data_IF_081117565663
#
_entry.id   IF_081117565663
#
_cell.length_a   1.000
_cell.length_b   1.000
_cell.length_c   1.000
_cell.angle_alpha   90.00
_cell.angle_beta   90.00
_cell.angle_gamma   90.00
#
_symmetry.space_group_name_H-M   'P 1'
#
loop_
_entity.id
_entity.type
_entity.pdbx_description
1 polymer ?
#
# COMPACT_ATOMS: atom_id res chain seq x y z
N UNK A 1 16.07 13.91 -25.29
CA UNK A 1 15.18 13.69 -24.85
C UNK A 1 15.39 14.61 -23.43
N UNK A 2 15.00 15.50 -22.61
CA UNK A 2 15.22 16.28 -21.56
C UNK A 2 14.85 15.51 -20.48
N UNK A 3 16.51 15.71 -19.76
CA UNK A 3 17.03 15.12 -18.85
C UNK A 3 15.63 15.61 -17.38
N UNK A 4 14.97 14.88 -16.84
CA UNK A 4 13.99 15.49 -15.43
C UNK A 4 14.44 16.56 -14.75
N UNK A 5 13.94 17.48 -14.32
CA UNK A 5 14.40 18.35 -13.26
C UNK A 5 14.32 17.68 -11.76
N UNK A 6 15.41 18.01 -10.62
CA UNK A 6 14.72 17.89 -9.61
C UNK A 6 13.46 17.57 -8.54
N UNK A 7 12.89 19.07 -9.26
CA UNK A 7 11.59 19.72 -9.11
C UNK A 7 10.31 19.02 -10.10
N UNK A 8 10.82 18.13 -11.21
CA UNK A 8 9.47 17.10 -11.40
C UNK A 8 9.88 15.79 -10.50
N UNK A 9 11.16 15.56 -10.62
CA UNK A 9 10.90 13.96 -9.87
C UNK A 9 10.44 14.15 -8.71
N UNK A 10 10.62 15.06 -7.85
CA UNK A 10 9.68 15.48 -6.41
C UNK A 10 8.33 14.98 -6.80
N UNK A 11 7.90 16.50 -7.33
CA UNK A 11 6.36 16.34 -8.02
C UNK A 11 5.44 14.56 -8.56
N UNK A 12 6.45 14.32 -9.22
CA UNK A 12 6.11 12.67 -9.81
C UNK A 12 6.25 11.77 -8.55
N UNK A 13 7.30 12.09 -7.29
CA UNK A 13 7.16 10.73 -6.38
C UNK A 13 6.49 11.30 -5.41
N UNK A 14 5.34 12.14 -4.79
CA UNK A 14 4.60 12.81 -4.57
C UNK A 14 3.31 12.45 -4.91
N UNK A 15 3.25 12.25 -6.11
CA UNK A 15 1.92 11.91 -6.85
C UNK A 15 1.54 10.27 -6.93
N UNK A 16 3.08 9.48 -6.93
CA UNK A 16 3.04 8.26 -6.62
C UNK A 16 2.88 7.78 -5.35
N UNK A 17 3.41 8.23 -4.48
CA UNK A 17 2.33 8.29 -3.29
C UNK A 17 1.03 8.34 -3.20
N UNK A 18 0.38 9.60 -3.16
CA UNK A 18 -0.55 9.58 -2.95
C UNK A 18 -1.39 8.54 -3.81
N UNK A 19 -1.03 8.37 -5.31
CA UNK A 19 -1.65 7.12 -6.49
C UNK A 19 -1.69 5.60 -5.45
N UNK A 20 -0.67 5.70 -4.40
CA UNK A 20 -0.44 4.25 -3.86
C UNK A 20 -1.28 4.37 -2.86
N UNK A 21 -1.48 5.49 -1.96
CA UNK A 21 -2.14 5.43 -0.65
C UNK A 21 -3.76 5.39 -1.34
N UNK A 22 -4.36 5.79 -2.33
CA UNK A 22 -5.83 5.86 -2.36
C UNK A 22 -5.74 4.09 -2.90
N UNK A 23 -5.20 3.77 -3.60
CA UNK A 23 -5.05 2.23 -4.30
C UNK A 23 -4.91 1.59 -2.97
N UNK A 24 -4.68 1.92 -1.70
CA UNK A 24 -4.58 0.91 -0.72
C UNK A 24 -5.61 1.02 -0.10
N UNK A 25 -5.78 2.25 0.07
CA UNK A 25 -7.31 2.60 0.63
C UNK A 25 -8.83 2.17 0.12
N UNK A 26 -8.99 1.86 -1.18
CA UNK A 26 -9.31 1.20 -1.61
C UNK A 26 -9.72 -0.65 -1.81
N UNK A 27 -8.81 -0.70 -1.91
CA UNK A 27 -8.26 -2.23 -1.46
C UNK A 27 -8.43 -2.75 0.02
N UNK A 28 -8.28 -1.81 0.86
CA UNK A 28 -8.74 -2.00 2.64
C UNK A 28 -10.22 -2.11 2.76
N UNK A 29 -10.75 -1.36 1.91
CA UNK A 29 -12.52 -1.12 1.93
C UNK A 29 -13.20 -2.02 1.43
N UNK A 30 -12.18 -2.61 0.55
CA UNK A 30 -13.41 -4.22 -0.14
C UNK A 30 -13.35 -5.52 1.06
N UNK A 31 -11.79 -4.95 1.86
CA UNK A 31 -11.87 -6.05 3.08
C UNK A 31 -12.98 -5.70 4.47
N UNK A 32 -13.56 -4.41 4.17
CA UNK A 32 -14.24 -4.00 5.33
C UNK A 32 -13.67 -2.97 6.19
N UNK A 33 -12.26 -2.48 5.94
CA UNK A 33 -11.48 -2.02 6.81
C UNK A 33 -11.24 -0.57 6.06
N UNK A 34 -11.16 0.52 6.98
CA UNK A 34 -10.83 1.93 7.17
C UNK A 34 -9.66 2.34 8.14
N UNK A 35 -9.10 2.93 7.16
CA UNK A 35 -7.65 3.34 8.28
C UNK A 35 -7.52 4.80 7.96
N UNK A 36 -8.38 5.69 8.83
CA UNK A 36 -8.32 7.39 8.57
C UNK A 36 -7.55 7.85 8.57
N UNK A 37 -6.85 7.53 8.63
CA UNK A 37 -5.11 8.40 8.79
C UNK A 37 -4.28 7.57 7.63
N UNK A 38 -4.73 7.06 6.60
CA UNK A 38 -3.60 6.08 5.40
C UNK A 38 -3.92 7.42 4.58
N UNK A 39 -2.87 8.22 4.13
CA UNK A 39 -2.36 9.01 3.09
C UNK A 39 -0.82 8.90 2.67
N UNK A 40 -0.94 9.96 1.29
CA UNK A 40 0.33 9.64 0.78
C UNK A 40 1.10 11.12 1.55
N UNK A 41 2.56 10.95 1.30
CA UNK A 41 3.21 11.77 1.96
C UNK A 41 4.11 12.25 1.35
N UNK A 42 5.42 12.88 2.24
CA UNK A 42 6.35 13.36 1.48
C UNK A 42 7.44 12.45 0.77
N UNK A 43 8.20 12.69 -0.65
CA UNK A 43 8.89 12.16 -0.84
C UNK A 43 9.85 11.20 -0.01
N UNK A 44 10.16 10.17 0.57
CA UNK A 44 11.75 9.90 0.77
C UNK A 44 12.72 9.07 0.08
N UNK A 45 13.41 10.34 -0.31
CA UNK A 45 14.62 9.64 -0.95
C UNK A 45 14.17 9.70 -2.30
N UNK A 46 13.36 10.59 -2.52
CA UNK A 46 12.88 10.42 -3.99
C UNK A 46 11.79 9.45 -4.75
N UNK A 47 11.57 8.55 -3.78
CA UNK A 47 10.24 8.01 -3.77
C UNK A 47 9.14 8.25 -3.43
N UNK A 48 7.65 7.65 -3.52
CA UNK A 48 6.48 8.22 -3.29
C UNK A 48 6.25 7.35 -1.80
N UNK A 49 5.40 7.58 -1.18
CA UNK A 49 5.66 7.44 0.08
C UNK A 49 4.14 7.75 0.71
N UNK A 50 3.75 6.24 1.53
CA UNK A 50 2.60 6.33 1.77
C UNK A 50 2.91 6.07 3.32
N UNK A 51 2.25 6.62 3.92
CA UNK A 51 1.98 6.76 5.69
C UNK A 51 0.44 5.62 6.31
N UNK A 52 0.34 4.91 7.04
CA UNK A 52 -0.47 3.66 7.11
C UNK A 52 -1.42 4.61 8.01
N UNK A 53 -0.74 5.67 8.89
CA UNK A 53 -0.86 6.11 10.43
C UNK A 53 -1.62 5.25 11.42
N UNK A 54 -2.12 5.23 12.42
CA UNK A 54 -2.79 4.53 13.51
C UNK A 54 -3.74 4.16 13.16
N UNK A 55 -4.06 2.44 13.91
CA UNK A 55 -5.33 1.74 14.10
C UNK A 55 -5.63 1.48 15.67
N UNK A 56 -6.24 0.96 15.89
CA UNK A 56 -7.27 0.35 16.87
C UNK A 56 -6.34 -1.39 16.82
N UNK A 57 -6.55 -1.96 18.12
CA UNK A 57 -6.01 -3.38 18.25
C UNK A 57 -6.58 -4.37 17.22
N UNK A 58 -8.15 -4.04 17.33
CA UNK A 58 -9.11 -5.12 16.52
C UNK A 58 -8.90 -5.08 14.81
N UNK A 59 -8.77 -3.71 14.58
CA UNK A 59 -8.15 -3.79 13.51
C UNK A 59 -7.53 -4.00 12.37
N UNK A 60 -6.27 -3.65 13.36
CA UNK A 60 -4.74 -4.46 13.54
C UNK A 60 -4.73 -5.69 12.73
N UNK A 61 -5.64 -6.35 14.13
CA UNK A 61 -6.10 -8.22 14.00
C UNK A 61 -6.51 -8.33 13.51
N UNK A 62 -7.58 -8.22 12.39
CA UNK A 62 -8.20 -8.25 11.16
C UNK A 62 -7.83 -8.34 9.98
N UNK A 63 -6.66 -7.02 9.97
CA UNK A 63 -6.18 -6.78 8.92
C UNK A 63 -4.84 -7.89 8.78
N UNK A 64 -4.24 -8.31 9.66
CA UNK A 64 -3.40 -9.26 9.71
C UNK A 64 -3.88 -10.72 9.28
N UNK A 65 -4.76 -11.00 10.07
CA UNK A 65 -5.44 -12.36 9.70
C UNK A 65 -5.87 -12.23 8.30
N UNK A 66 -6.79 -11.13 7.59
CA UNK A 66 -6.76 -11.39 5.54
C UNK A 66 -5.41 -11.49 5.26
N UNK A 67 -4.27 -11.05 5.62
CA UNK A 67 -2.84 -10.92 4.61
C UNK A 67 -2.81 -12.79 5.31
N UNK A 68 -2.82 -13.29 6.38
CA UNK A 68 -2.12 -14.53 6.44
C UNK A 68 -3.39 -15.55 5.48
N UNK A 69 -4.37 -15.01 5.30
CA UNK A 69 -5.45 -15.66 4.48
C UNK A 69 -4.99 -15.81 3.07
N UNK A 70 -4.57 -14.70 2.52
CA UNK A 70 -4.46 -14.45 1.10
C UNK A 70 -2.28 -15.33 1.05
N UNK A 71 -1.92 -15.02 2.33
CA UNK A 71 -0.30 -15.89 1.84
C UNK A 71 -0.44 -16.84 1.90
N UNK A 72 -1.90 -17.89 2.60
CA UNK A 72 -1.91 -19.30 2.84
C UNK A 72 -2.40 -19.95 1.61
N UNK A 73 -3.43 -18.61 0.75
CA UNK A 73 -3.32 -19.34 -0.37
C UNK A 73 -2.73 -19.15 -1.58
N UNK A 74 -1.85 -18.00 -1.58
CA UNK A 74 -0.68 -18.28 -2.48
C UNK A 74 -0.15 -19.24 -2.65
N UNK A 75 0.54 -20.09 -0.98
CA UNK A 75 1.43 -21.40 -1.37
C UNK A 75 0.52 -22.06 -1.39
N UNK A 76 -0.69 -22.47 -1.05
CA UNK A 76 -1.68 -23.55 -2.01
C UNK A 76 -1.45 -23.31 -3.19
N UNK A 77 -1.35 -22.26 -3.81
CA UNK A 77 -1.65 -22.40 -5.31
C UNK A 77 -0.80 -22.73 -5.96
N UNK A 78 1.00 -22.04 -5.50
CA UNK A 78 2.40 -22.60 -5.92
C UNK A 78 2.62 -24.16 -5.47
N UNK A 79 2.15 -24.89 -4.79
CA UNK A 79 1.93 -26.15 -4.39
C UNK A 79 1.42 -27.10 -5.21
N UNK A 80 -0.18 -26.28 -5.86
CA UNK A 80 -0.61 -27.20 -6.84
C UNK A 80 0.03 -27.13 -8.22
N UNK A 81 0.59 -25.82 -8.74
CA UNK A 81 1.06 -25.92 -9.64
C UNK A 81 2.36 -26.77 -9.90
N UNK A 82 2.82 -27.36 -9.34
CA UNK A 82 3.77 -28.06 -8.85
C UNK A 82 3.73 -29.43 -9.75
N UNK A 83 2.51 -29.87 -9.73
CA UNK A 83 1.90 -31.36 -9.90
C UNK A 83 1.42 -31.43 -11.08
#
# INVERSE_FOLDING_TARGET
MARPTTKNTQRDAHLAGATAASALAAALVRLGIVLPSLRGSHPVNGRGFVELGGCNAELASRLAQRINEAADALDASRAGAGR
#
